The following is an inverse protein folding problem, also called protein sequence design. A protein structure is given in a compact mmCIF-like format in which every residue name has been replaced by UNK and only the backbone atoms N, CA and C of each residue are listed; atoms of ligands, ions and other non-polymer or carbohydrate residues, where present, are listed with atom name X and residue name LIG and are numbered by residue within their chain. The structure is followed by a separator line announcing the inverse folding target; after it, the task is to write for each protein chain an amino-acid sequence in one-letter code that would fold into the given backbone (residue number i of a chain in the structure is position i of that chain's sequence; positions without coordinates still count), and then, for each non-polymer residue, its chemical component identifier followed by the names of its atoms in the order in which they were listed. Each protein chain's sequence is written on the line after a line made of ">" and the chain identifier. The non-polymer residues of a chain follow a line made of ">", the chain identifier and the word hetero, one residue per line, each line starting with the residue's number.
data_IF_772840873700
#
_entry.id   IF_772840873700
#
_cell.length_a   1.000
_cell.length_b   1.000
_cell.length_c   1.000
_cell.angle_alpha   90.00
_cell.angle_beta   90.00
_cell.angle_gamma   90.00
#
_symmetry.space_group_name_H-M   'P 1'
#
loop_
_entity.id
_entity.type
_entity.pdbx_description
1 polymer ?
#
# COMPACT_ATOMS: atom_id res chain seq x y z
N UNK A 1 4.83 -9.83 5.82
CA UNK A 1 5.00 -11.24 6.65
C UNK A 1 3.51 -11.76 7.19
N UNK A 2 3.27 -11.36 8.30
CA UNK A 2 1.80 -11.92 8.80
C UNK A 2 0.75 -12.53 7.55
N UNK A 3 0.34 -11.70 6.88
CA UNK A 3 -0.61 -11.66 5.49
C UNK A 3 -0.07 -13.29 4.71
N UNK A 4 0.78 -13.17 4.77
CA UNK A 4 1.72 -14.42 4.27
C UNK A 4 2.07 -15.77 4.37
N UNK A 5 1.72 -15.87 6.11
CA UNK A 5 1.73 -16.74 6.85
C UNK A 5 0.13 -17.95 7.08
N UNK A 6 -0.59 -16.16 7.03
CA UNK A 6 -2.10 -16.75 6.67
C UNK A 6 -2.29 -17.78 5.38
N UNK A 7 -1.27 -17.17 4.41
CA UNK A 7 -1.99 -17.43 3.68
C UNK A 7 -1.61 -18.64 2.88
N UNK A 8 0.00 -18.98 3.85
CA UNK A 8 0.57 -20.36 3.18
C UNK A 8 -0.42 -21.63 4.02
N UNK A 9 -0.90 -21.34 5.22
CA UNK A 9 -1.97 -22.15 5.98
C UNK A 9 -3.33 -22.67 5.26
N UNK A 10 -4.04 -21.59 4.36
CA UNK A 10 -5.20 -21.35 4.05
C UNK A 10 -4.64 -22.35 2.03
N UNK A 11 -3.26 -22.10 1.77
CA UNK A 11 -3.18 -22.61 0.10
C UNK A 11 -2.91 -24.00 -0.13
N UNK A 12 -2.54 -24.38 1.05
CA UNK A 12 -2.52 -25.99 1.43
C UNK A 12 -3.40 -26.94 1.54
N UNK A 13 -3.77 -28.29 1.07
CA UNK A 13 -4.66 -28.79 1.29
C UNK A 13 -5.09 -29.01 3.04
N UNK A 14 -6.28 -29.52 3.28
CA UNK A 14 -7.23 -29.55 4.69
C UNK A 14 -6.05 -30.51 5.41
N UNK A 15 -5.27 -31.28 5.12
CA UNK A 15 -4.69 -32.63 5.95
C UNK A 15 -3.24 -32.20 5.78
N UNK A 16 -2.43 -31.58 4.64
CA UNK A 16 -1.24 -30.36 4.49
C UNK A 16 -1.11 -29.25 6.18
N UNK A 17 -2.49 -28.46 6.66
CA UNK A 17 -2.82 -27.16 6.41
C UNK A 17 -1.91 -27.13 7.96
N UNK A 18 -1.89 -28.07 9.28
CA UNK A 18 -1.19 -27.91 10.42
C UNK A 18 0.42 -28.24 10.02
N UNK A 19 0.70 -27.90 9.03
CA UNK A 19 2.34 -28.48 8.95
C UNK A 19 2.57 -27.26 8.19
N UNK A 20 1.90 -26.17 7.69
CA UNK A 20 2.27 -25.04 6.68
C UNK A 20 1.34 -23.43 8.14
N UNK A 21 1.52 -23.63 8.82
CA UNK A 21 1.09 -23.13 10.21
C UNK A 21 2.37 -22.72 10.71
N UNK A 22 2.61 -21.07 10.73
CA UNK A 22 4.02 -20.58 11.07
C UNK A 22 3.77 -19.32 12.20
N UNK A 23 4.21 -19.42 13.01
CA UNK A 23 4.16 -18.06 13.96
C UNK A 23 5.83 -17.20 13.80
N UNK A 24 5.57 -15.73 13.42
CA UNK A 24 6.78 -14.87 13.22
C UNK A 24 7.47 -14.76 14.01
N UNK A 25 9.03 -15.06 13.58
CA UNK A 25 9.77 -14.36 15.32
C UNK A 25 10.65 -13.54 14.82
N UNK A 26 10.16 -12.80 15.76
CA UNK A 26 11.08 -11.40 15.93
C UNK A 26 10.55 -10.39 14.50
N UNK A 27 11.33 -9.80 13.82
CA UNK A 27 11.45 -8.51 12.78
C UNK A 27 11.99 -9.29 11.78
N UNK A 28 11.36 -8.26 10.25
CA UNK A 28 11.49 -8.95 9.15
C UNK A 28 13.64 -9.09 9.04
N UNK A 29 13.93 -10.04 8.46
CA UNK A 29 15.78 -9.77 8.63
C UNK A 29 16.30 -9.16 7.60
N UNK A 30 15.44 -8.97 6.04
CA UNK A 30 15.79 -7.84 4.95
C UNK A 30 14.57 -8.04 4.21
N UNK A 31 14.05 -6.74 3.41
CA UNK A 31 13.48 -6.32 2.95
C UNK A 31 14.01 -5.95 1.16
N UNK A 32 13.42 -6.34 0.04
CA UNK A 32 14.22 -6.00 -1.21
C UNK A 32 12.67 -5.21 -2.17
N UNK A 33 12.90 -4.66 -2.34
CA UNK A 33 12.35 -4.16 -3.76
C UNK A 33 12.50 -4.79 -5.14
N UNK A 34 11.28 -5.68 -5.81
CA UNK A 34 11.79 -6.72 -6.68
C UNK A 34 10.57 -5.94 -7.90
N UNK A 35 11.57 -5.75 -9.08
CA UNK A 35 11.40 -5.15 -10.87
C UNK A 35 11.52 -6.30 -11.37
N UNK A 36 10.61 -6.28 -12.21
CA UNK A 36 10.35 -7.30 -13.75
C UNK A 36 10.07 -6.09 -14.85
N UNK A 37 10.83 -6.32 -16.04
CA UNK A 37 10.54 -5.47 -16.91
C UNK A 37 10.09 -3.90 -17.06
N UNK A 38 11.04 -3.40 -16.11
CA UNK A 38 10.88 -1.83 -15.28
C UNK A 38 9.73 -1.52 -14.67
N UNK A 39 8.80 -2.65 -14.47
CA UNK A 39 7.50 -2.10 -13.12
C UNK A 39 7.97 -2.91 -11.91
N UNK A 40 7.29 -2.44 -11.34
CA UNK A 40 7.51 -2.88 -9.84
C UNK A 40 6.57 -3.92 -9.40
N UNK A 41 7.23 -5.01 -8.65
CA UNK A 41 6.27 -5.93 -8.49
C UNK A 41 6.28 -5.76 -6.73
N UNK A 42 6.42 -5.25 -6.71
CA UNK A 42 6.28 -5.64 -4.76
C UNK A 42 7.37 -5.79 -3.97
N UNK A 43 7.59 -6.45 -2.15
CA UNK A 43 8.29 -6.31 -1.47
C UNK A 43 8.30 -7.81 -1.26
N UNK A 44 9.92 -8.07 -1.24
CA UNK A 44 10.60 -9.68 -1.28
C UNK A 44 10.69 -9.28 0.42
N UNK A 45 9.90 -10.04 1.57
CA UNK A 45 10.17 -10.15 2.69
C UNK A 45 10.83 -11.23 3.13
N UNK A 46 11.89 -11.19 3.63
CA UNK A 46 12.42 -12.52 4.85
C UNK A 46 12.39 -12.49 6.20
N UNK A 47 11.76 -13.25 6.63
CA UNK A 47 11.25 -13.59 7.87
C UNK A 47 11.83 -14.67 8.90
N UNK A 48 12.20 -14.83 9.63
CA UNK A 48 11.98 -16.71 10.24
C UNK A 48 10.86 -16.81 11.34
N UNK A 49 10.94 -18.10 11.61
CA UNK A 49 9.43 -18.49 11.36
C UNK A 49 9.75 -19.73 12.21
N UNK A 50 8.20 -20.08 13.31
CA UNK A 50 8.39 -21.17 13.89
C UNK A 50 7.30 -22.15 13.79
N UNK A 51 7.83 -22.97 12.89
CA UNK A 51 6.47 -23.73 12.36
C UNK A 51 5.59 -24.46 13.63
N UNK A 52 4.33 -24.68 13.76
CA UNK A 52 3.63 -25.19 14.82
C UNK A 52 3.06 -26.70 14.80
N UNK A 53 3.72 -27.22 14.20
CA UNK A 53 3.90 -28.87 14.14
C UNK A 53 5.40 -28.76 15.47
N UNK A 54 5.80 -27.89 15.92
CA UNK A 54 7.11 -28.60 17.09
C UNK A 54 8.25 -28.97 15.53
N UNK A 55 8.61 -28.01 15.35
CA UNK A 55 10.40 -28.46 14.57
C UNK A 55 11.21 -27.19 14.75
N UNK A 56 12.35 -27.30 13.93
CA UNK A 56 13.55 -26.34 13.92
C UNK A 56 12.95 -25.18 13.59
N UNK A 57 13.24 -23.48 13.79
CA UNK A 57 13.21 -22.39 13.16
C UNK A 57 13.34 -22.49 11.69
N UNK A 58 12.33 -22.15 11.03
CA UNK A 58 13.03 -21.86 9.49
C UNK A 58 12.90 -20.46 9.31
N UNK A 59 13.09 -20.54 7.67
CA UNK A 59 13.26 -19.25 6.97
C UNK A 59 12.98 -18.84 5.87
N UNK A 60 11.64 -18.03 5.63
CA UNK A 60 10.84 -18.28 4.20
C UNK A 60 11.15 -16.80 4.05
N UNK A 61 10.76 -16.49 2.53
CA UNK A 61 10.96 -14.87 2.21
C UNK A 61 9.61 -15.43 1.30
N UNK A 62 9.03 -14.25 1.57
CA UNK A 62 7.78 -13.58 1.10
C UNK A 62 7.37 -12.60 0.20
N UNK A 63 7.15 -12.67 -1.08
CA UNK A 63 6.35 -12.14 -2.30
C UNK A 63 5.47 -11.46 -2.00
N UNK A 64 5.08 -9.84 -1.74
CA UNK A 64 3.91 -9.16 -1.43
C UNK A 64 3.73 -8.53 -2.48
N UNK A 65 2.84 -8.37 -3.06
CA UNK A 65 2.45 -7.23 -4.53
C UNK A 65 1.26 -6.38 -3.94
N UNK A 66 1.50 -5.00 -4.34
CA UNK A 66 0.91 -3.93 -3.97
C UNK A 66 -0.93 -4.65 -5.30
N UNK A 67 -2.11 -4.39 -4.70
CA UNK A 67 -3.43 -4.04 -5.82
C UNK A 67 -3.64 -3.10 -6.55
N UNK A 68 -3.45 -3.23 -7.42
CA UNK A 68 -4.18 -1.92 -8.61
C UNK A 68 -5.30 -1.33 -7.55
N UNK A 69 -5.54 0.14 -7.63
CA UNK A 69 -6.53 0.79 -7.07
C UNK A 69 -7.27 1.68 -7.80
N UNK A 70 -6.46 2.10 -8.92
CA UNK A 70 -7.34 3.14 -10.40
C UNK A 70 -8.73 2.56 -10.90
N UNK A 71 -9.08 3.06 -11.02
CA UNK A 71 -10.79 3.13 -11.42
C UNK A 71 -11.06 3.98 -12.64
N UNK A 72 -10.48 4.43 -13.73
CA UNK A 72 -11.54 4.95 -14.88
C UNK A 72 -12.71 5.00 -15.02
N UNK A 73 -13.39 5.85 -14.66
CA UNK A 73 -15.23 6.26 -14.54
C UNK A 73 -15.98 6.62 -15.74
N UNK A 74 -15.31 7.53 -16.64
CA UNK A 74 -15.61 8.36 -17.97
C UNK A 74 -16.25 7.32 -18.78
N UNK A 75 -16.90 8.23 -19.11
CA UNK A 75 -17.60 7.38 -20.54
C UNK A 75 -16.76 7.58 -21.80
N UNK A 76 -16.95 6.91 -22.70
CA UNK A 76 -16.07 6.64 -24.31
C UNK A 76 -16.42 7.69 -24.97
N UNK A 77 -17.52 8.57 -24.66
CA UNK A 77 -17.62 9.78 -25.66
C UNK A 77 -16.87 11.20 -26.07
N UNK A 78 -16.33 11.66 -24.39
CA UNK A 78 -15.60 12.74 -24.35
C UNK A 78 -13.62 11.41 -24.00
N UNK A 79 -12.98 11.44 -24.86
CA UNK A 79 -11.85 11.30 -24.44
C UNK A 79 -11.18 11.53 -23.50
N UNK A 80 -10.98 10.65 -21.88
CA UNK A 80 -11.01 11.64 -20.93
C UNK A 80 -9.28 11.52 -20.96
N UNK A 81 -8.39 12.34 -20.79
CA UNK A 81 -7.32 12.79 -20.79
C UNK A 81 -6.63 12.12 -19.71
N UNK A 82 -7.42 11.74 -18.70
CA UNK A 82 -6.63 11.25 -17.50
C UNK A 82 -6.30 9.68 -18.15
N UNK A 83 -4.98 9.45 -17.74
CA UNK A 83 -4.27 7.98 -18.05
C UNK A 83 -3.84 7.18 -16.36
N UNK A 84 -3.42 8.33 -15.55
CA UNK A 84 -3.35 7.44 -14.76
C UNK A 84 -3.50 8.88 -13.45
N UNK A 85 -4.33 8.33 -12.34
CA UNK A 85 -4.16 9.10 -10.83
C UNK A 85 -3.71 7.59 -9.48
N UNK A 86 -2.11 8.50 -9.57
CA UNK A 86 -1.93 8.01 -8.36
C UNK A 86 -1.49 8.62 -7.28
N UNK A 87 -1.39 8.26 -5.80
CA UNK A 87 -1.16 9.25 -4.49
C UNK A 87 0.15 8.36 -3.86
N UNK A 88 1.16 8.83 -3.25
CA UNK A 88 2.03 8.70 -2.71
C UNK A 88 3.03 9.79 -1.77
N UNK A 89 4.31 9.47 -1.88
CA UNK A 89 5.56 10.47 -1.16
C UNK A 89 6.31 10.27 -1.92
N UNK A 90 6.93 11.66 -1.51
CA UNK A 90 8.74 11.00 -2.43
C UNK A 90 8.62 11.16 -4.16
N UNK A 91 7.52 11.81 -4.17
CA UNK A 91 7.61 12.47 -5.56
C UNK A 91 9.22 12.86 -5.84
N UNK A 92 9.70 12.47 -7.33
CA UNK A 92 10.59 13.02 -7.75
C UNK A 92 10.33 13.67 -9.43
N UNK A 93 10.38 15.15 -9.38
CA UNK A 93 10.31 15.52 -10.79
C UNK A 93 10.85 15.43 -11.48
N UNK A 94 12.34 14.91 -11.89
CA UNK A 94 12.38 14.46 -12.62
C UNK A 94 12.43 13.35 -13.58
N UNK A 95 12.31 12.18 -12.43
CA UNK A 95 12.12 10.76 -13.14
C UNK A 95 10.26 10.78 -13.28
N UNK A 96 9.94 11.53 -12.50
CA UNK A 96 8.10 11.50 -12.59
C UNK A 96 7.49 10.64 -11.99
N UNK A 97 8.41 9.86 -10.71
CA UNK A 97 7.38 8.72 -9.70
C UNK A 97 8.11 8.91 -8.66
N UNK A 98 7.24 8.26 -7.82
CA UNK A 98 7.23 8.29 -6.29
C UNK A 98 8.66 7.27 -6.21
N UNK A 99 9.48 7.94 -5.44
CA UNK A 99 10.77 6.99 -4.83
C UNK A 99 9.56 6.04 -3.40
N UNK A 100 8.78 6.29 -2.80
CA UNK A 100 8.21 5.50 -1.73
C UNK A 100 7.34 4.53 -2.87
N UNK A 101 7.92 3.39 -3.33
CA UNK A 101 7.49 2.49 -4.53
C UNK A 101 6.23 2.00 -4.39
N UNK A 102 6.45 1.05 -3.02
CA UNK A 102 4.63 0.67 -2.66
C UNK A 102 3.48 1.36 -1.95
N UNK A 103 3.97 2.73 -1.78
CA UNK A 103 2.98 3.76 -1.77
C UNK A 103 2.68 3.37 0.23
N UNK A 104 3.67 2.99 0.81
CA UNK A 104 3.38 3.02 2.24
C UNK A 104 3.15 3.96 3.27
N UNK A 105 2.23 4.32 3.76
CA UNK A 105 1.97 5.88 3.94
C UNK A 105 1.19 5.32 5.20
N UNK A 106 1.76 6.23 6.57
CA UNK A 106 1.31 6.15 7.66
C UNK A 106 0.26 7.55 8.24
N UNK A 107 -0.03 7.38 9.56
CA UNK A 107 -0.91 8.76 10.15
C UNK A 107 -0.54 10.02 10.34
N UNK A 108 1.36 10.14 10.14
CA UNK A 108 1.73 11.44 9.98
C UNK A 108 2.35 11.66 8.79
N UNK A 109 2.12 10.59 7.54
CA UNK A 109 3.16 11.22 6.23
C UNK A 109 1.96 12.51 5.37
N UNK A 110 2.62 12.80 4.76
CA UNK A 110 1.82 14.36 3.74
C UNK A 110 2.41 13.71 1.96
N UNK A 111 0.71 13.05 2.11
CA UNK A 111 0.66 12.44 0.40
C UNK A 111 0.15 14.01 -0.21
N UNK A 112 0.81 13.35 -1.81
CA UNK A 112 0.87 13.86 -2.97
C UNK A 112 0.03 13.13 -3.50
N UNK A 113 -1.21 13.86 -4.77
CA UNK A 113 -1.42 13.44 -5.81
C UNK A 113 -0.86 13.66 -6.76
N UNK A 114 -0.94 12.54 -7.98
CA UNK A 114 -0.14 13.09 -9.21
C UNK A 114 -1.48 11.84 -9.85
N UNK A 115 -1.55 13.64 -11.43
CA UNK A 115 -2.37 12.91 -12.53
C UNK A 115 -1.34 12.62 -13.52
N UNK A 116 -1.47 11.87 -14.76
CA UNK A 116 -0.84 11.63 -15.72
C UNK A 116 -1.84 12.26 -17.04
N UNK A 117 -1.54 13.08 -17.82
CA UNK A 117 -2.74 13.71 -19.02
C UNK A 117 -2.18 13.14 -20.06
N UNK A 118 -2.54 12.42 -21.23
CA UNK A 118 -2.61 12.39 -22.35
C UNK A 118 -2.51 13.94 -23.11
N UNK A 119 -2.15 13.83 -24.34
CA UNK A 119 -2.40 15.36 -24.49
C UNK A 119 -3.50 15.76 -25.48
N UNK A 120 -4.25 17.21 -25.62
CA UNK A 120 -5.58 17.20 -25.91
C UNK A 120 -6.01 18.47 -25.86
N UNK A 121 -7.27 18.57 -25.72
CA UNK A 121 -7.79 20.18 -25.65
C UNK A 121 -7.65 20.93 -23.38
N UNK A 122 -7.80 21.87 -23.54
CA UNK A 122 -7.44 22.69 -22.11
C UNK A 122 -9.04 22.32 -21.22
N UNK A 123 -8.76 21.42 -20.09
CA UNK A 123 -9.59 21.44 -19.31
C UNK A 123 -8.99 21.75 -17.70
N UNK A 124 -10.23 22.14 -17.08
CA UNK A 124 -10.54 21.79 -15.22
C UNK A 124 -11.05 20.82 -14.81
N UNK A 125 -9.92 20.13 -13.83
CA UNK A 125 -10.78 19.03 -13.09
C UNK A 125 -10.82 19.79 -11.91
N UNK A 126 -11.57 18.84 -11.18
CA UNK A 126 -11.75 18.69 -10.01
C UNK A 126 -11.32 17.85 -9.00
N UNK A 127 -10.36 17.69 -8.06
CA UNK A 127 -9.84 16.64 -7.26
C UNK A 127 -10.15 16.72 -5.96
N UNK A 128 -10.95 15.89 -5.30
CA UNK A 128 -11.54 15.71 -4.03
C UNK A 128 -10.75 14.56 -3.33
N UNK A 129 -10.38 14.93 -1.97
CA UNK A 129 -9.62 13.94 -1.21
C UNK A 129 -10.87 13.37 -0.35
N UNK A 130 -11.36 12.25 0.26
CA UNK A 130 -12.39 11.28 1.53
C UNK A 130 -11.91 10.46 1.79
N UNK A 131 -11.67 10.88 3.11
CA UNK A 131 -10.85 9.79 4.20
C UNK A 131 -12.18 8.49 4.84
N UNK A 132 -11.11 7.41 5.39
CA UNK A 132 -12.31 6.43 5.72
C UNK A 132 -13.47 6.46 6.10
N UNK A 133 -13.71 7.88 7.34
CA UNK A 133 -15.34 7.59 7.28
C UNK A 133 -16.46 8.60 6.72
N UNK A 134 -15.63 8.79 5.01
CA UNK A 134 -16.58 9.61 4.00
C UNK A 134 -16.57 11.33 4.94
N UNK A 135 -15.47 11.65 5.22
CA UNK A 135 -14.89 13.41 5.58
C UNK A 135 -14.45 13.75 4.28
N UNK A 136 -14.99 14.65 3.90
CA UNK A 136 -14.27 15.30 2.46
C UNK A 136 -13.26 15.88 2.85
N UNK A 137 -11.86 15.78 2.90
CA UNK A 137 -10.85 16.49 3.55
C UNK A 137 -10.20 17.37 3.07
N UNK A 138 -10.38 18.05 1.52
CA UNK A 138 -10.19 18.67 0.86
C UNK A 138 -10.50 18.74 -0.89
N UNK A 139 -10.87 20.13 -1.23
CA UNK A 139 -11.16 19.83 -2.80
C UNK A 139 -11.39 21.03 -3.54
N UNK A 140 -10.01 20.90 -4.53
CA UNK A 140 -9.39 21.63 -5.22
C UNK A 140 -9.43 21.54 -6.82
N UNK A 141 -9.20 22.81 -7.81
CA UNK A 141 -9.43 22.63 -9.31
C UNK A 141 -8.03 22.71 -9.53
N UNK A 142 -7.73 22.31 -10.57
CA UNK A 142 -6.78 21.99 -11.50
C UNK A 142 -6.62 21.80 -13.02
N UNK A 143 -6.21 23.35 -13.36
CA UNK A 143 -5.81 23.29 -14.95
C UNK A 143 -4.90 22.74 -15.24
N UNK A 144 -5.91 21.77 -16.66
CA UNK A 144 -4.54 21.10 -17.24
C UNK A 144 -4.45 21.55 -18.97
N UNK A 145 -3.55 22.36 -18.98
CA UNK A 145 -3.26 22.66 -20.49
C UNK A 145 -2.91 21.62 -21.39
N UNK A 146 -2.62 21.97 -23.01
CA UNK A 146 -3.29 20.89 -24.08
C UNK A 146 -1.85 19.87 -24.04
N UNK A 147 -0.79 20.33 -23.66
CA UNK A 147 0.68 19.44 -24.19
C UNK A 147 0.67 19.57 -22.35
N UNK A 148 0.19 19.51 -21.64
CA UNK A 148 0.25 19.15 -19.73
C UNK A 148 0.14 17.58 -19.81
N UNK A 149 1.77 16.87 -19.10
CA UNK A 149 1.77 15.40 -19.64
C UNK A 149 1.04 14.98 -17.88
N UNK A 150 1.64 15.73 -16.84
CA UNK A 150 1.61 15.56 -15.25
C UNK A 150 1.49 16.72 -14.22
N UNK A 151 0.06 16.68 -13.52
CA UNK A 151 0.38 17.72 -12.79
C UNK A 151 0.54 16.95 -11.16
N UNK A 152 0.69 18.20 -10.22
CA UNK A 152 0.68 17.02 -9.02
C UNK A 152 0.50 18.17 -8.03
N UNK A 153 -0.02 17.77 -6.85
CA UNK A 153 -0.67 18.25 -5.54
C UNK A 153 -0.30 18.17 -4.30
N UNK A 154 0.06 18.51 -3.55
CA UNK A 154 -0.04 17.97 -1.84
C UNK A 154 -0.93 19.08 -0.85
N UNK A 155 -1.94 18.38 -0.64
CA UNK A 155 -2.91 19.27 0.00
C UNK A 155 -2.03 19.15 1.66
N UNK A 156 -2.44 20.59 2.16
CA UNK A 156 -1.77 20.31 3.81
C UNK A 156 -2.97 20.44 4.31
N UNK A 157 -3.13 18.58 4.61
CA UNK A 157 -3.92 18.19 5.54
C UNK A 157 -3.36 18.11 7.09
N UNK A 158 -4.51 18.62 7.66
CA UNK A 158 -4.33 18.38 8.90
C UNK A 158 -3.70 16.95 9.80
N UNK A 159 -3.12 16.95 10.78
CA UNK A 159 -2.59 15.29 11.24
C UNK A 159 -3.02 15.35 12.66
N UNK A 160 -3.35 13.62 13.17
CA UNK A 160 -3.16 12.56 12.03
C UNK A 160 -3.91 12.44 10.85
N UNK A 161 -3.42 11.77 9.36
CA UNK A 161 -4.34 11.68 9.22
C UNK A 161 -5.05 10.33 9.67
N UNK A 162 -6.32 10.01 9.64
CA UNK A 162 -7.05 8.81 9.98
C UNK A 162 -6.56 7.68 9.52
N UNK A 163 -6.43 6.54 10.03
CA UNK A 163 -5.90 5.46 9.47
C UNK A 163 -6.91 4.68 8.30
N UNK A 164 -6.92 4.17 7.33
CA UNK A 164 -7.87 3.10 6.53
C UNK A 164 -8.02 3.24 5.08
N UNK A 165 -8.74 2.65 4.25
CA UNK A 165 -8.87 3.08 2.93
C UNK A 165 -9.18 4.43 2.53
N UNK A 166 -8.60 5.58 2.50
CA UNK A 166 -8.41 7.18 1.96
C UNK A 166 -8.83 6.42 0.09
N UNK A 167 -10.09 7.53 -0.23
CA UNK A 167 -10.12 7.73 -1.98
C UNK A 167 -9.84 9.22 -2.21
N UNK A 168 -9.34 9.38 -3.38
CA UNK A 168 -8.98 10.22 -4.03
C UNK A 168 -10.22 10.70 -5.28
N UNK A 169 -11.04 11.45 -5.77
CA UNK A 169 -11.65 10.96 -7.17
C UNK A 169 -11.44 12.48 -7.95
N UNK A 170 -11.32 12.52 -8.91
CA UNK A 170 -11.17 13.61 -10.00
C UNK A 170 -12.50 13.65 -10.55
N UNK A 171 -12.95 14.46 -11.03
CA UNK A 171 -14.51 14.91 -11.52
C UNK A 171 -13.85 16.36 -12.68
N UNK A 172 -15.12 16.24 -13.64
CA UNK A 172 -14.94 17.41 -14.80
C UNK A 172 -16.79 17.57 -15.04
N UNK A 173 -16.95 18.88 -14.38
CA UNK A 173 -18.58 19.65 -14.15
C UNK A 173 -18.98 18.37 -13.31
N UNK A 174 -18.63 17.88 -12.27
CA UNK A 174 -19.09 17.18 -11.43
C UNK A 174 -19.33 15.73 -11.40
N UNK A 175 -19.11 15.18 -12.77
CA UNK A 175 -18.89 13.92 -13.68
C UNK A 175 -17.34 13.25 -13.16
N UNK A 176 -17.77 12.08 -13.00
CA UNK A 176 -16.24 11.45 -12.45
C UNK A 176 -15.84 10.89 -12.96
N UNK A 177 -14.12 11.23 -13.76
CA UNK A 177 -13.16 11.04 -14.72
C UNK A 177 -12.55 9.82 -14.31
N UNK A 178 -12.21 9.56 -13.04
CA UNK A 178 -11.48 8.56 -12.31
C UNK A 178 -11.31 8.76 -10.56
N UNK A 179 -11.01 7.19 -10.09
CA UNK A 179 -11.03 7.54 -8.84
C UNK A 179 -9.87 6.90 -8.79
N UNK A 180 -8.50 6.93 -7.49
CA UNK A 180 -7.85 5.67 -6.72
C UNK A 180 -8.16 5.96 -5.63
N UNK A 181 -7.64 4.68 -4.57
CA UNK A 181 -7.80 4.30 -3.43
C UNK A 181 -6.88 4.02 -2.87
N UNK A 182 -5.73 4.99 -1.51
CA UNK A 182 -4.49 4.47 -0.80
C UNK A 182 -5.01 4.34 0.51
N UNK A 183 -3.57 3.67 1.08
CA UNK A 183 -3.89 3.17 2.65
C UNK A 183 -3.37 4.29 3.46
N UNK A 184 -3.62 4.55 4.02
CA UNK A 184 -3.42 5.01 5.40
C UNK A 184 -3.29 4.01 6.54
N UNK A 185 -2.00 3.61 7.10
CA UNK A 185 -1.72 2.34 7.68
C UNK A 185 -1.89 2.42 9.45
N UNK A 186 -2.40 2.01 10.09
CA UNK A 186 -2.41 2.15 11.64
C UNK A 186 -1.13 1.42 12.12
N UNK A 187 -0.50 2.27 12.86
CA UNK A 187 0.85 1.89 13.15
C UNK A 187 0.62 0.85 14.71
N UNK A 188 1.26 -0.04 14.23
CA UNK A 188 1.70 -1.04 15.49
C UNK A 188 2.97 -0.89 16.54
N UNK A 189 3.42 -0.26 16.21
CA UNK A 189 4.73 0.73 16.92
C UNK A 189 5.24 2.04 16.63
N UNK A 190 5.59 2.52 18.17
CA UNK A 190 6.03 3.94 18.13
C UNK A 190 7.45 3.42 19.00
N UNK A 191 8.02 4.59 18.32
CA UNK A 191 9.38 5.01 18.26
C UNK A 191 10.00 2.99 18.76
N UNK A 192 9.94 2.18 18.02
CA UNK A 192 10.24 0.52 17.62
C UNK A 192 9.57 -0.08 18.79
N UNK A 193 9.15 0.30 19.59
CA UNK A 193 8.60 -0.38 20.86
C UNK A 193 7.01 -0.92 20.28
N UNK A 194 6.05 -1.63 20.86
CA UNK A 194 4.95 -2.11 20.56
C UNK A 194 3.94 -1.01 21.77
N UNK A 195 3.31 -0.67 20.26
CA UNK A 195 2.22 0.62 20.49
C UNK A 195 1.07 0.49 22.43
N UNK A 196 1.57 1.92 22.71
CA UNK A 196 0.76 1.69 24.51
C UNK A 196 -0.30 2.22 24.16
N UNK A 197 -1.38 1.76 25.03
CA UNK A 197 -3.04 2.35 25.38
C UNK A 197 -3.08 4.14 24.97
N UNK A 198 -1.95 5.05 25.63
CA UNK A 198 -1.71 5.95 25.89
C UNK A 198 -1.22 7.26 24.24
N UNK A 199 -1.02 5.95 23.67
CA UNK A 199 0.21 6.66 22.21
C UNK A 199 -1.20 6.39 21.29
N UNK A 200 -2.01 5.19 21.69
CA UNK A 200 -2.65 4.50 20.32
C UNK A 200 -3.98 6.01 20.24
N UNK A 201 -4.35 6.17 21.01
CA UNK A 201 -5.80 7.00 21.15
C UNK A 201 -5.37 7.85 20.12
N UNK A 202 -4.46 8.86 20.14
CA UNK A 202 -4.76 10.12 19.52
C UNK A 202 -4.04 9.74 18.09
N UNK A 203 -3.01 8.93 17.83
CA UNK A 203 -2.56 8.67 16.53
C UNK A 203 -3.29 8.05 15.46
N UNK A 204 -4.24 7.26 15.95
CA UNK A 204 -5.34 6.66 15.02
C UNK A 204 -6.78 7.43 14.70
N UNK A 205 -6.31 8.43 15.82
CA UNK A 205 -7.93 9.21 15.73
C UNK A 205 -8.22 10.02 14.60
N UNK A 206 -7.47 10.70 13.87
CA UNK A 206 -7.53 11.76 12.95
C UNK A 206 -7.17 13.03 13.39
N UNK A 207 -7.52 14.08 12.82
CA UNK A 207 -7.46 15.04 13.20
C UNK A 207 -8.49 15.98 14.07
N UNK A 208 -8.06 16.82 14.99
CA UNK A 208 -9.36 17.64 16.15
C UNK A 208 -10.36 17.43 15.03
N UNK A 209 -11.80 17.55 15.74
CA UNK A 209 -13.04 17.62 15.06
C UNK A 209 -13.30 17.31 13.64
N UNK A 210 -12.75 16.22 13.21
CA UNK A 210 -12.69 15.43 12.15
C UNK A 210 -12.22 17.00 10.69
N UNK A 211 -11.68 17.52 10.81
CA UNK A 211 -11.05 18.89 10.45
C UNK A 211 -9.61 18.95 9.67
N UNK A 212 -9.71 18.34 8.33
CA UNK A 212 -8.58 18.16 7.67
C UNK A 212 -8.22 19.65 7.19
N UNK A 213 -8.91 20.92 7.56
CA UNK A 213 -8.65 22.05 6.40
C UNK A 213 -9.47 23.13 7.47
N UNK A 214 -8.95 24.10 7.87
CA UNK A 214 -9.45 25.31 7.91
C UNK A 214 -11.15 25.33 7.09
N UNK A 215 -10.64 25.73 5.87
CA UNK A 215 -12.21 25.17 4.83
C UNK A 215 -12.91 24.11 4.86
N UNK A 216 -14.27 24.21 5.61
CA UNK A 216 -15.51 23.08 5.48
C UNK A 216 -15.87 22.53 4.09
N UNK A 217 -15.95 21.33 3.65
CA UNK A 217 -15.91 20.77 2.41
C UNK A 217 -17.23 20.10 2.77
N UNK A 218 -17.97 20.11 3.57
CA UNK A 218 -19.24 19.42 3.89
C UNK A 218 -20.49 19.36 3.23
N UNK A 219 -20.92 20.12 2.62
CA UNK A 219 -21.86 20.15 1.62
C UNK A 219 -21.46 19.64 0.11
N UNK A 220 -20.23 19.60 -0.25
CA UNK A 220 -19.68 18.43 -1.16
C UNK A 220 -20.75 16.50 -0.90
N UNK A 221 -20.86 16.35 0.36
CA UNK A 221 -21.24 15.13 0.47
C UNK A 221 -22.21 14.75 -0.34
N UNK A 222 -23.26 15.45 -0.49
CA UNK A 222 -24.64 15.15 -1.37
C UNK A 222 -24.33 15.46 -2.53
N UNK A 223 -23.42 16.26 -3.20
CA UNK A 223 -23.70 16.13 -4.71
C UNK A 223 -22.54 14.84 -4.97
N UNK A 224 -21.70 14.96 -4.16
CA UNK A 224 -20.48 13.14 -4.35
C UNK A 224 -21.43 11.94 -4.30
N UNK A 225 -22.56 12.27 -4.02
CA UNK A 225 -23.37 10.72 -3.62
C UNK A 225 -22.65 9.92 -2.25
N UNK A 226 -22.04 10.74 -1.52
CA UNK A 226 -21.12 9.60 -0.33
C UNK A 226 -22.40 9.06 0.85
N UNK A 227 -22.06 8.01 1.48
CA UNK A 227 -22.56 7.34 2.39
C UNK A 227 -22.51 8.50 3.53
N UNK A 228 -23.80 7.66 4.38
CA UNK A 228 -23.74 8.09 5.88
C UNK A 228 -22.72 8.01 6.52
N UNK A 229 -21.71 8.99 7.52
CA UNK A 229 -20.86 9.25 7.55
C UNK A 229 -20.83 8.01 9.02
N UNK A 230 -21.96 8.10 9.70
CA UNK A 230 -22.16 7.90 11.55
C UNK A 230 -21.56 6.85 11.86
N UNK A 231 -21.93 5.22 10.92
CA UNK A 231 -21.02 3.91 11.63
C UNK A 231 -19.98 4.36 11.07
N UNK A 232 -19.73 4.79 9.74
CA UNK A 232 -17.96 4.75 10.02
C UNK A 232 -17.01 5.52 10.82
N UNK A 233 -17.55 6.71 11.30
CA UNK A 233 -17.17 7.09 12.44
C UNK A 233 -17.11 6.34 13.84
N UNK A 234 -18.37 6.02 13.95
CA UNK A 234 -18.58 5.17 15.22
C UNK A 234 -17.15 4.14 15.16
N UNK A 235 -17.59 3.04 14.37
CA UNK A 235 -16.05 2.07 13.76
C UNK A 235 -14.99 2.51 13.78
N UNK A 236 -14.51 4.01 13.56
CA UNK A 236 -13.02 4.34 13.32
C UNK A 236 -12.66 4.93 15.15
N UNK A 237 -13.60 4.95 15.70
CA UNK A 237 -13.30 5.48 17.56
C UNK A 237 -13.16 4.61 17.97
N UNK A 238 -13.78 3.03 17.81
CA UNK A 238 -13.57 1.89 18.10
C UNK A 238 -11.72 1.65 17.85
N UNK A 239 -11.64 1.50 16.90
CA UNK A 239 -10.55 1.22 15.75
C UNK A 239 -9.25 2.16 16.41
N UNK A 240 -9.11 3.51 17.26
CA UNK A 240 -8.42 4.23 17.62
C UNK A 240 -7.62 3.89 19.23
N UNK A 241 -8.74 3.23 19.54
CA UNK A 241 -8.62 2.68 21.27
C UNK A 241 -7.75 1.14 21.16
N UNK A 242 -7.39 0.44 19.56
CA UNK A 242 -7.08 -0.97 19.41
C UNK A 242 -5.22 -0.74 19.70
N UNK A 243 -5.00 -1.72 20.57
CA UNK A 243 -3.92 -2.19 21.16
C UNK A 243 -3.44 -3.38 20.86
N UNK A 244 -2.22 -3.99 20.68
CA UNK A 244 -1.56 -5.68 20.28
C UNK A 244 -2.03 -6.12 19.87
N UNK A 245 -2.72 -7.70 19.74
CA UNK A 245 -3.13 -8.54 18.66
C UNK A 245 -4.52 -7.78 18.31
N UNK A 246 -5.22 -6.84 18.84
CA UNK A 246 -6.62 -6.02 18.39
C UNK A 246 -6.39 -5.32 17.27
N UNK A 247 -5.18 -4.55 17.34
CA UNK A 247 -4.49 -3.81 16.19
C UNK A 247 -3.91 -3.49 15.07
N UNK A 248 -2.81 -5.45 15.33
CA UNK A 248 -2.34 -6.12 14.38
C UNK A 248 -3.63 -7.03 13.79
N UNK A 249 -4.69 -7.41 14.16
CA UNK A 249 -5.70 -7.93 13.35
C UNK A 249 -6.24 -6.90 12.66
N UNK A 250 -6.68 -6.00 13.29
CA UNK A 250 -7.15 -3.92 12.20
C UNK A 250 -6.60 -4.05 10.90
N UNK A 251 -4.94 -3.67 11.36
CA UNK A 251 -3.85 -3.50 10.40
C UNK A 251 -3.55 -4.72 9.61
N UNK A 252 -3.47 -5.96 9.95
CA UNK A 252 -3.93 -7.29 8.90
C UNK A 252 -5.13 -7.09 7.76
N UNK A 253 -6.00 -6.67 8.12
CA UNK A 253 -7.33 -6.73 7.61
C UNK A 253 -6.96 -5.75 6.50
N UNK A 254 -7.03 -4.71 6.65
CA UNK A 254 -6.59 -3.05 5.88
C UNK A 254 -5.54 -3.51 5.01
N UNK A 255 -4.59 -3.98 5.67
CA UNK A 255 -3.41 -4.35 4.20
C UNK A 255 -4.20 -5.36 3.07
N UNK A 256 -4.79 -6.00 3.73
CA UNK A 256 -5.46 -7.51 2.73
C UNK A 256 -6.11 -7.43 1.37
N UNK A 257 -6.70 -5.53 1.59
CA UNK A 257 -7.07 -5.37 0.77
C UNK A 257 -6.46 -4.08 -0.26
N UNK A 258 -5.23 -4.01 -0.11
CA UNK A 258 -4.48 -3.12 -0.98
C UNK A 258 -3.12 -3.99 -1.49
N UNK A 259 -2.96 -5.46 -1.16
CA UNK A 259 -1.81 -6.07 -1.29
C UNK A 259 -1.98 -8.01 -1.03
N UNK A 260 -1.51 -8.28 -1.85
CA UNK A 260 -1.48 -10.02 -2.15
C UNK A 260 -0.24 -10.32 -1.79
N UNK A 261 -0.72 -11.67 -1.62
CA UNK A 261 0.73 -12.32 -1.48
C UNK A 261 1.20 -13.54 -2.69
N UNK A 262 1.80 -12.78 -3.44
CA UNK A 262 2.54 -13.27 -5.28
C UNK A 262 3.14 -14.64 -4.75
N UNK A 263 4.02 -15.06 -3.44
CA UNK A 263 4.55 -16.31 -3.24
C UNK A 263 5.31 -15.98 -2.38
N UNK A 264 5.49 -17.69 -1.96
CA UNK A 264 6.48 -17.98 -0.92
C UNK A 264 7.03 -19.21 -1.06
N UNK A 265 8.59 -19.35 -0.75
CA UNK A 265 9.55 -20.04 -0.57
C UNK A 265 10.56 -20.50 0.68
N UNK A 266 11.28 -21.29 0.68
CA UNK A 266 12.11 -21.77 1.78
C UNK A 266 13.40 -21.34 1.85
N UNK A 267 14.04 -20.67 2.70
CA UNK A 267 15.61 -20.59 2.06
C UNK A 267 16.24 -22.20 2.40
N UNK A 268 15.90 -22.84 3.28
CA UNK A 268 16.17 -24.03 3.29
C UNK A 268 14.80 -25.40 3.26
N UNK A 269 15.18 -26.81 4.29
CA UNK A 269 14.33 -27.88 3.69
C UNK A 269 12.98 -27.11 4.94
N UNK A 270 11.94 -27.40 4.43
CA UNK A 270 10.44 -26.65 5.05
C UNK A 270 9.51 -28.01 5.53
N UNK A 271 9.11 -27.97 6.79
CA UNK A 271 8.51 -28.94 7.27
C UNK A 271 6.60 -28.53 6.37
N UNK A 272 6.38 -27.53 5.51
CA UNK A 272 5.28 -27.47 5.07
C UNK A 272 5.83 -28.22 3.60
N UNK A 273 4.52 -29.01 3.03
CA UNK A 273 4.81 -30.00 1.85
C UNK A 273 4.00 -28.84 0.73
N UNK A 274 5.04 -28.54 0.01
CA UNK A 274 4.99 -27.39 -1.05
C UNK A 274 5.41 -25.98 -1.17
N UNK A 275 6.27 -26.35 -0.23
CA UNK A 275 7.19 -24.72 -0.15
C UNK A 275 8.23 -25.24 -1.09
N UNK A 276 8.47 -24.47 -2.30
CA UNK A 276 9.66 -24.63 -2.80
C UNK A 276 11.04 -24.08 -2.41
N UNK A 277 12.08 -24.40 -2.54
CA UNK A 277 13.66 -23.83 -2.09
C UNK A 277 13.41 -22.37 -3.01
N UNK A 278 13.89 -21.30 -1.69
CA UNK A 278 13.63 -19.94 -2.68
C UNK A 278 15.13 -19.54 -3.91
N UNK A 279 16.05 -20.07 -3.85
CA UNK A 279 16.63 -20.56 -5.05
C UNK A 279 16.42 -21.08 -6.53
N UNK A 280 15.47 -21.67 -6.29
CA UNK A 280 14.73 -22.75 -8.08
C UNK A 280 13.66 -21.58 -8.07
N UNK A 281 13.24 -20.62 -7.52
CA UNK A 281 12.25 -19.37 -7.90
C UNK A 281 12.65 -18.68 -8.82
N UNK A 282 11.84 -17.98 -9.55
CA UNK A 282 12.20 -16.71 -10.39
C UNK A 282 12.16 -15.40 -9.93
N UNK A 283 11.92 -15.31 -8.60
CA UNK A 283 11.61 -13.95 -8.20
C UNK A 283 12.05 -14.01 -6.52
N UNK A 284 12.81 -14.80 -6.11
CA UNK A 284 13.25 -14.62 -4.81
C UNK A 284 14.52 -14.01 -4.89
N UNK A 285 15.23 -13.02 -3.80
CA UNK A 285 16.11 -12.55 -3.81
C UNK A 285 17.76 -13.23 -3.65
N UNK A 286 17.53 -14.98 -4.04
CA UNK A 286 18.53 -15.84 -3.76
C UNK A 286 18.28 -16.37 -4.83
N UNK A 287 17.61 -16.16 -5.60
CA UNK A 287 17.29 -16.84 -7.15
C UNK A 287 18.88 -16.24 -8.33
N UNK A 288 19.25 -17.19 -8.89
CA UNK A 288 20.44 -17.05 -9.53
C UNK A 288 20.63 -15.53 -10.51
N UNK A 289 21.29 -14.70 -9.85
CA UNK A 289 21.45 -13.64 -10.90
C UNK A 289 22.85 -13.34 -11.55
N UNK A 290 23.06 -13.91 -12.67
CA UNK A 290 24.08 -13.99 -13.48
C UNK A 290 24.89 -12.62 -13.57
N UNK A 291 23.74 -11.54 -13.91
CA UNK A 291 24.17 -10.27 -14.66
C UNK A 291 24.76 -9.49 -13.59
N UNK A 292 24.29 -9.61 -11.96
CA UNK A 292 25.29 -8.94 -11.03
C UNK A 292 26.39 -9.58 -10.08
N UNK A 293 26.51 -11.04 -10.55
CA UNK A 293 27.05 -12.31 -9.84
C UNK A 293 28.92 -11.96 -10.18
N UNK A 294 29.91 -11.63 -9.39
CA UNK A 294 31.15 -11.76 -9.66
C UNK A 294 31.47 -13.02 -9.33
N UNK A 295 32.36 -13.74 -10.79
CA UNK A 295 32.80 -14.61 -10.66
C UNK A 295 34.46 -14.59 -10.29
N UNK A 296 35.03 -15.51 -10.37
CA UNK A 296 36.88 -15.69 -10.78
C UNK A 296 36.79 -14.82 -11.84
N UNK A 297 38.44 -14.08 -12.36
CA UNK A 297 38.80 -13.66 -13.29
C UNK A 297 39.04 -14.46 -14.64
N UNK A 298 38.47 -14.38 -16.12
CA UNK A 298 38.95 -14.98 -16.71
C UNK A 298 40.14 -14.79 -17.50
N UNK A 299 40.50 -15.80 -18.39
CA UNK A 299 42.05 -16.23 -18.77
C UNK A 299 42.02 -14.52 -19.50
N UNK A 300 41.42 -13.75 -19.86
CA UNK A 300 41.21 -12.64 -21.01
C UNK A 300 41.44 -11.28 -19.93
N UNK A 301 41.55 -11.63 -18.72
CA UNK A 301 41.90 -10.65 -17.60
C UNK A 301 40.67 -9.89 -17.22
N UNK A 302 39.12 -10.87 -18.02
CA UNK A 302 37.63 -10.08 -17.75
C UNK A 302 36.84 -10.85 -16.74
N UNK A 303 35.97 -10.05 -15.79
CA UNK A 303 34.33 -11.16 -15.17
C UNK A 303 33.10 -11.05 -16.35
N UNK A 304 33.15 -10.44 -17.32
CA UNK A 304 32.20 -10.01 -18.10
C UNK A 304 32.56 -10.76 -19.29
#
# INVERSE_FOLDING_TARGET
>A
PRLSLRHAATATPPLASPLCRFEPRGLPSSVHLYFYDDHFQGYLVTQAVQPSAQGPAETLEMWLMPQGSLKLLGRSDQASRLQSLEVGTEWDPKERLFRNFGGLLGPLDEPVAVQRWARGPNLTATVVWIDPTYVVATSYDVTVDADTEVTQYKPPLSRPLRPGAWTVRLLQFWEPLGETRFLVLPLTFNRKLPLRKDDASWLHAGPPHNEYMEQSFQGLSGILNLPQPEPAEEAARRHAELTGPALEAWTDGELSGFWSVAGLCAMGPSSCPGLELCRLTSWSSVSPDPKSELGPVKADGRLR
#
